data_IF_637966518375
#
_entry.id   IF_637966518375
#
_cell.length_a   1.000
_cell.length_b   1.000
_cell.length_c   1.000
_cell.angle_alpha   90.00
_cell.angle_beta   90.00
_cell.angle_gamma   90.00
#
_symmetry.space_group_name_H-M   'P 1'
#
loop_
_entity.id
_entity.type
_entity.pdbx_description
1 polymer ?
#
# COMPACT_ATOMS: atom_id res chain seq x y z
N UNK A 1 -39.41 22.45 20.82
CA UNK A 1 -38.83 21.97 21.20
C UNK A 1 -39.53 20.28 21.66
N UNK A 2 -38.39 19.71 20.38
CA UNK A 2 -38.38 18.13 20.60
C UNK A 2 -38.57 17.44 21.93
N UNK A 3 -39.21 16.83 22.61
CA UNK A 3 -39.45 16.11 23.72
C UNK A 3 -39.41 14.67 23.43
N UNK A 4 -38.73 14.09 24.43
CA UNK A 4 -38.76 12.46 23.77
C UNK A 4 -37.46 11.97 24.45
N UNK A 5 -37.03 10.87 24.18
CA UNK A 5 -36.05 10.01 24.28
C UNK A 5 -35.09 9.82 22.65
N UNK A 6 -33.90 10.37 22.11
CA UNK A 6 -33.27 10.26 21.05
C UNK A 6 -32.10 9.07 20.86
N UNK A 7 -31.89 8.59 20.42
CA UNK A 7 -30.16 7.90 19.74
C UNK A 7 -29.31 8.98 19.53
N UNK A 8 -28.80 9.32 19.96
CA UNK A 8 -27.56 10.35 19.74
C UNK A 8 -25.82 9.53 19.24
N UNK A 9 -25.87 9.55 17.94
CA UNK A 9 -23.89 8.86 17.51
C UNK A 9 -23.50 10.22 17.45
N UNK A 10 -22.35 10.02 18.49
CA UNK A 10 -21.37 11.38 18.14
C UNK A 10 -20.48 10.59 17.89
N UNK A 11 -19.41 10.84 16.51
CA UNK A 11 -18.20 10.40 16.19
C UNK A 11 -17.21 11.62 16.55
N UNK A 12 -16.26 11.24 16.77
CA UNK A 12 -14.99 12.16 16.88
C UNK A 12 -13.97 11.90 15.97
N UNK A 13 -12.88 12.61 14.77
CA UNK A 13 -12.06 12.10 13.97
C UNK A 13 -11.35 12.76 14.81
N UNK A 14 -10.10 11.61 15.35
CA UNK A 14 -8.69 12.02 15.77
C UNK A 14 -8.17 12.83 15.19
N UNK A 15 -7.93 12.86 13.78
CA UNK A 15 -6.93 13.35 12.74
C UNK A 15 -7.68 14.71 12.93
N UNK A 16 -8.70 15.28 12.39
CA UNK A 16 -8.96 16.35 12.32
C UNK A 16 -9.50 17.10 12.85
N UNK A 17 -10.12 16.50 14.24
CA UNK A 17 -10.70 17.02 15.34
C UNK A 17 -11.75 17.50 15.40
N UNK A 18 -12.54 17.49 13.71
CA UNK A 18 -13.95 17.31 13.79
C UNK A 18 -14.87 16.31 14.53
N UNK A 19 -16.30 17.40 14.88
CA UNK A 19 -17.31 16.18 15.58
C UNK A 19 -17.94 16.06 14.42
N UNK A 20 -18.57 14.91 14.58
CA UNK A 20 -20.11 14.67 13.72
C UNK A 20 -21.36 14.18 14.47
N UNK A 21 -21.98 14.63 15.02
CA UNK A 21 -23.24 14.17 15.67
C UNK A 21 -24.89 13.77 14.86
N UNK A 22 -25.16 13.03 15.20
CA UNK A 22 -26.24 12.66 14.42
C UNK A 22 -27.83 11.97 15.43
N UNK A 23 -28.40 12.12 15.07
CA UNK A 23 -29.82 12.07 16.27
C UNK A 23 -30.89 11.44 15.49
N UNK A 24 -30.96 9.61 15.64
CA UNK A 24 -32.31 8.98 15.51
C UNK A 24 -33.44 9.61 16.03
N UNK A 25 -34.84 9.26 15.18
CA UNK A 25 -36.21 9.36 15.76
C UNK A 25 -36.17 8.62 17.30
N UNK A 26 -37.27 8.55 17.66
CA UNK A 26 -37.46 7.96 19.42
C UNK A 26 -37.25 6.57 18.75
N UNK A 27 -36.31 5.31 19.10
CA UNK A 27 -36.69 3.96 18.83
C UNK A 27 -35.95 3.89 17.28
N UNK A 28 -35.92 5.06 17.10
CA UNK A 28 -34.89 4.21 15.66
C UNK A 28 -33.02 4.13 16.23
N UNK A 29 -32.75 3.12 15.41
CA UNK A 29 -31.25 3.14 15.60
C UNK A 29 -30.55 4.39 15.13
N UNK A 30 -29.73 4.93 15.18
CA UNK A 30 -28.48 5.65 14.66
C UNK A 30 -27.66 4.27 13.48
N UNK A 31 -27.77 4.38 12.58
CA UNK A 31 -26.94 3.70 11.97
C UNK A 31 -25.49 4.58 11.19
N UNK A 32 -24.13 3.50 11.58
CA UNK A 32 -23.23 5.03 11.16
C UNK A 32 -22.99 5.43 9.81
N UNK A 33 -22.11 6.27 9.79
CA UNK A 33 -21.81 7.06 8.25
C UNK A 33 -21.43 5.68 7.55
N UNK A 34 -21.80 5.75 5.96
CA UNK A 34 -21.59 5.07 5.14
C UNK A 34 -20.10 4.77 4.70
N UNK A 35 -19.43 3.57 4.39
CA UNK A 35 -18.48 3.75 4.15
C UNK A 35 -17.93 3.52 3.08
N UNK A 36 -18.63 3.47 1.94
CA UNK A 36 -18.68 3.51 0.39
C UNK A 36 -19.69 4.08 -0.23
N UNK A 37 -19.15 5.05 -1.45
CA UNK A 37 -20.26 5.21 -2.09
C UNK A 37 -19.72 4.98 -3.23
N UNK A 38 -20.80 4.94 -3.99
CA UNK A 38 -20.18 4.79 -5.66
C UNK A 38 -21.23 5.70 -6.73
N UNK A 39 -20.80 6.06 -7.67
CA UNK A 39 -21.77 6.91 -8.66
C UNK A 39 -22.27 5.85 -9.93
N UNK A 40 -22.86 6.23 -10.40
CA UNK A 40 -23.67 5.54 -11.73
C UNK A 40 -24.08 6.69 -12.42
N UNK A 41 -25.27 6.30 -13.35
CA UNK A 41 -26.10 6.65 -13.99
C UNK A 41 -25.42 7.05 -15.87
N UNK A 42 -25.85 7.52 -16.34
CA UNK A 42 -25.77 7.43 -17.89
C UNK A 42 -24.49 8.00 -18.15
N UNK A 43 -23.63 8.97 -17.18
CA UNK A 43 -22.31 9.36 -17.47
C UNK A 43 -21.14 8.07 -17.39
N UNK A 44 -21.85 6.95 -16.45
CA UNK A 44 -21.05 6.16 -16.19
C UNK A 44 -21.32 4.93 -16.75
N UNK A 45 -22.32 4.67 -16.12
CA UNK A 45 -23.20 3.02 -16.27
C UNK A 45 -24.03 2.35 -16.06
N UNK A 46 -24.99 1.44 -16.23
CA UNK A 46 -25.76 0.76 -15.09
C UNK A 46 -25.19 0.37 -13.97
N UNK A 47 -26.31 0.11 -13.31
CA UNK A 47 -25.87 -0.79 -11.55
C UNK A 47 -25.37 -1.62 -12.06
N UNK A 48 -24.65 -2.43 -10.66
CA UNK A 48 -24.17 -4.11 -11.19
C UNK A 48 -23.29 -4.54 -12.20
N UNK A 49 -22.49 -2.84 -12.94
CA UNK A 49 -21.34 -3.40 -13.95
C UNK A 49 -20.51 -2.70 -13.47
N UNK A 50 -19.14 -3.03 -14.24
CA UNK A 50 -18.09 -2.59 -13.71
C UNK A 50 -18.13 -1.23 -14.27
N UNK A 51 -18.77 -0.54 -14.55
CA UNK A 51 -19.16 0.84 -14.81
C UNK A 51 -19.10 2.15 -13.83
N UNK A 52 -19.92 1.21 -13.40
CA UNK A 52 -20.37 2.23 -11.71
C UNK A 52 -18.29 2.38 -10.54
N UNK A 53 -18.98 3.50 -10.40
CA UNK A 53 -17.73 4.24 -10.35
C UNK A 53 -17.42 4.29 -8.62
N UNK A 54 -16.63 3.61 -7.76
CA UNK A 54 -16.57 3.77 -6.70
C UNK A 54 -15.43 5.20 -5.96
N UNK A 55 -16.43 5.88 -5.22
CA UNK A 55 -15.69 7.20 -4.77
C UNK A 55 -14.78 6.92 -4.21
N UNK A 56 -13.41 7.78 -3.95
CA UNK A 56 -12.50 7.19 -2.76
C UNK A 56 -13.08 8.41 -0.93
N UNK A 57 -12.84 8.02 -0.20
CA UNK A 57 -13.17 8.77 1.33
C UNK A 57 -12.51 10.00 1.03
N UNK A 58 -12.80 11.08 1.52
CA UNK A 58 -11.72 11.91 2.32
C UNK A 58 -11.20 11.71 3.77
N UNK A 59 -9.78 11.80 3.43
CA UNK A 59 -8.86 11.36 4.84
C UNK A 59 -9.32 9.81 5.28
N UNK A 60 -9.86 9.69 6.58
CA UNK A 60 -10.59 8.50 6.75
C UNK A 60 -11.89 7.99 6.71
N UNK A 61 -11.69 6.78 6.32
CA UNK A 61 -13.26 5.97 5.64
C UNK A 61 -14.34 6.05 6.66
N UNK A 62 -15.36 6.02 6.76
CA UNK A 62 -16.25 5.83 7.39
C UNK A 62 -16.84 7.42 8.44
N UNK A 63 -16.50 8.82 7.47
CA UNK A 63 -16.88 10.00 8.05
C UNK A 63 -17.94 10.87 7.25
N UNK A 64 -18.15 9.64 6.01
CA UNK A 64 -19.65 9.94 5.62
C UNK A 64 -18.63 11.00 4.18
N UNK A 65 -18.23 11.63 4.14
CA UNK A 65 -16.87 12.36 2.80
C UNK A 65 -16.53 11.08 1.78
N UNK A 66 -16.78 11.54 0.60
CA UNK A 66 -16.44 11.19 -0.60
C UNK A 66 -15.75 12.09 -1.86
N UNK A 67 -15.26 12.12 -2.53
CA UNK A 67 -14.13 12.98 -3.63
C UNK A 67 -14.02 11.95 -4.78
N UNK A 68 -14.11 12.43 -5.84
CA UNK A 68 -13.73 12.03 -7.56
C UNK A 68 -13.44 12.83 -8.33
N UNK A 69 -12.14 12.53 -8.88
CA UNK A 69 -12.03 13.58 -10.48
C UNK A 69 -12.86 12.77 -11.83
N UNK A 70 -13.68 13.67 -12.18
CA UNK A 70 -14.72 12.98 -13.42
C UNK A 70 -14.30 14.00 -14.50
N UNK A 71 -14.46 13.42 -15.88
CA UNK A 71 -14.62 14.43 -17.05
C UNK A 71 -16.50 13.56 -17.44
N UNK A 72 -17.24 15.05 -17.04
CA UNK A 72 -19.01 14.03 -17.36
C UNK A 72 -18.99 14.88 -18.96
N UNK A 73 -20.22 14.40 -19.11
CA UNK A 73 -20.67 15.37 -20.68
C UNK A 73 -22.20 15.66 -19.70
N UNK A 74 -22.46 16.87 -21.05
CA UNK A 74 -23.83 17.70 -20.79
C UNK A 74 -24.71 16.44 -20.93
N UNK A 75 -26.25 16.83 -20.60
CA UNK A 75 -27.46 15.92 -20.71
C UNK A 75 -27.24 14.92 -20.08
N UNK A 76 -26.00 14.33 -19.66
CA UNK A 76 -26.18 13.06 -18.57
C UNK A 76 -26.50 12.97 -17.43
N UNK A 77 -26.65 11.84 -16.82
CA UNK A 77 -26.47 11.85 -15.23
C UNK A 77 -25.67 11.33 -14.64
N UNK A 78 -25.93 11.53 -13.21
CA UNK A 78 -24.91 11.18 -12.62
C UNK A 78 -25.86 10.88 -10.88
N UNK A 79 -26.36 9.52 -10.41
CA UNK A 79 -26.72 8.98 -9.35
C UNK A 79 -25.63 8.38 -8.09
N UNK A 80 -26.19 8.14 -7.44
CA UNK A 80 -25.45 8.37 -6.04
C UNK A 80 -26.26 7.32 -5.02
N UNK A 81 -25.26 6.31 -5.04
CA UNK A 81 -25.89 4.63 -3.53
C UNK A 81 -24.75 4.33 -2.66
N UNK A 82 -24.66 3.72 -1.34
CA UNK A 82 -24.11 3.39 -1.10
C UNK A 82 -23.76 1.69 -0.81
N UNK A 83 -24.15 1.50 -2.35
CA UNK A 83 -24.27 0.00 -2.46
C UNK A 83 -24.05 -0.38 -4.15
N UNK A 84 -23.09 -0.95 -4.16
CA UNK A 84 -22.96 -0.95 -6.07
C UNK A 84 -24.20 -1.35 -7.03
N UNK A 85 -25.15 -2.14 -6.42
CA UNK A 85 -26.02 -2.75 -6.84
C UNK A 85 -27.33 -1.44 -7.30
N UNK A 86 -27.29 -0.17 -6.66
CA UNK A 86 -27.80 1.10 -6.84
C UNK A 86 -29.00 1.09 -5.87
N UNK A 87 -29.29 0.08 -5.06
CA UNK A 87 -30.11 -0.54 -3.82
C UNK A 87 -30.12 0.43 -2.79
N UNK A 88 -29.36 1.26 -2.09
CA UNK A 88 -29.45 2.66 -1.28
C UNK A 88 -28.63 3.56 -2.10
N UNK A 89 -29.67 4.40 -3.01
CA UNK A 89 -30.20 5.38 -3.47
C UNK A 89 -29.77 6.44 -2.91
N UNK A 90 -29.61 7.56 -3.23
CA UNK A 90 -29.62 8.92 -2.23
C UNK A 90 -30.85 9.45 -3.13
N UNK A 91 -31.97 10.31 -2.50
CA UNK A 91 -32.64 11.27 -3.19
C UNK A 91 -32.75 12.59 -2.21
N UNK A 92 -31.75 13.10 -1.68
CA UNK A 92 -32.22 14.16 -1.03
C UNK A 92 -30.66 15.08 -1.32
N UNK A 93 -29.75 14.98 -1.69
CA UNK A 93 -29.06 15.92 -1.73
C UNK A 93 -28.89 16.82 -2.55
N UNK A 94 -28.13 18.58 -2.10
CA UNK A 94 -28.13 19.76 -2.92
C UNK A 94 -27.16 19.72 -2.88
N UNK A 95 -27.13 20.51 -4.55
CA UNK A 95 -26.44 20.62 -5.71
C UNK A 95 -26.02 22.04 -5.37
N UNK A 96 -24.74 22.15 -5.24
CA UNK A 96 -23.89 23.40 -5.59
C UNK A 96 -23.21 24.01 -6.16
N UNK A 97 -23.41 23.48 -7.88
CA UNK A 97 -22.90 24.12 -8.78
C UNK A 97 -22.69 22.91 -10.09
N UNK A 98 -22.98 24.02 -10.89
CA UNK A 98 -22.52 22.91 -12.46
C UNK A 98 -23.72 21.58 -12.71
N UNK A 99 -24.52 21.77 -12.03
CA UNK A 99 -25.87 20.14 -12.32
C UNK A 99 -27.20 20.74 -11.74
N UNK A 100 -27.73 20.07 -12.56
CA UNK A 100 -29.39 19.98 -11.71
C UNK A 100 -29.77 18.74 -11.58
N UNK A 101 -30.31 18.92 -9.99
CA UNK A 101 -30.85 17.77 -9.73
C UNK A 101 -32.19 17.95 -9.80
N UNK A 102 -33.17 16.32 -9.92
CA UNK A 102 -34.41 16.19 -10.22
C UNK A 102 -34.97 15.41 -8.37
N UNK A 103 -36.21 15.70 -8.44
CA UNK A 103 -36.77 15.42 -7.39
C UNK A 103 -36.35 13.45 -6.93
N UNK A 104 -35.75 13.67 -7.51
CA UNK A 104 -35.25 12.08 -7.10
C UNK A 104 -33.73 11.87 -7.20
N UNK A 105 -32.92 12.74 -6.72
CA UNK A 105 -31.89 12.90 -6.46
C UNK A 105 -30.92 12.33 -7.29
N UNK A 106 -30.78 12.73 -9.08
CA UNK A 106 -30.08 12.81 -10.44
C UNK A 106 -29.79 13.83 -10.31
N UNK A 107 -28.46 14.00 -10.54
CA UNK A 107 -27.82 15.48 -11.17
C UNK A 107 -27.72 15.16 -12.47
N UNK A 108 -28.38 16.05 -13.50
CA UNK A 108 -28.18 16.07 -14.54
C UNK A 108 -26.89 17.09 -14.80
N UNK A 109 -25.80 17.04 -15.55
CA UNK A 109 -24.83 17.64 -16.12
C UNK A 109 -24.89 18.77 -16.97
N UNK A 110 -24.68 19.76 -16.65
CA UNK A 110 -25.41 20.79 -17.91
C UNK A 110 -23.89 21.15 -18.94
N UNK A 111 -22.90 21.53 -18.50
CA UNK A 111 -21.78 21.58 -19.15
C UNK A 111 -20.66 20.41 -19.36
N UNK A 112 -20.21 19.84 -20.32
CA UNK A 112 -19.56 18.80 -20.59
C UNK A 112 -17.93 19.66 -19.99
N UNK A 113 -17.42 18.46 -19.17
CA UNK A 113 -15.81 19.25 -18.65
C UNK A 113 -15.45 18.37 -17.60
N UNK A 114 -14.45 18.35 -16.90
CA UNK A 114 -13.97 18.22 -15.80
C UNK A 114 -14.03 18.56 -14.26
N UNK A 115 -14.61 17.60 -13.62
CA UNK A 115 -15.28 17.94 -12.42
C UNK A 115 -14.49 17.44 -11.01
N UNK A 116 -14.67 17.93 -9.84
CA UNK A 116 -14.15 17.72 -8.71
C UNK A 116 -15.53 17.07 -8.53
N UNK A 117 -15.92 16.34 -8.17
CA UNK A 117 -17.46 15.39 -7.43
C UNK A 117 -17.09 15.30 -5.92
N UNK A 118 -17.47 16.30 -5.06
CA UNK A 118 -17.89 15.83 -4.02
C UNK A 118 -18.81 15.64 -2.98
N UNK A 119 -18.88 14.53 -2.32
CA UNK A 119 -20.04 14.23 -1.45
C UNK A 119 -20.23 14.45 -0.07
N UNK A 120 -20.93 14.82 0.75
CA UNK A 120 -20.51 14.75 2.16
C UNK A 120 -22.07 14.36 2.61
N UNK A 121 -22.10 13.01 3.06
CA UNK A 121 -23.49 12.70 3.88
C UNK A 121 -24.28 12.93 4.84
N UNK A 122 -23.25 13.20 5.50
CA UNK A 122 -23.90 13.90 7.27
C UNK A 122 -24.27 15.45 6.46
N UNK A 123 -23.91 16.12 5.92
CA UNK A 123 -24.43 17.29 5.77
C UNK A 123 -25.46 17.58 4.23
N UNK A 124 -25.85 16.31 3.89
CA UNK A 124 -26.70 15.73 2.48
C UNK A 124 -26.24 16.76 1.80
N UNK A 125 -24.81 16.79 1.29
CA UNK A 125 -24.20 17.90 0.30
C UNK A 125 -23.46 17.41 -0.62
N UNK A 126 -23.95 17.51 -1.76
CA UNK A 126 -23.15 17.30 -2.98
C UNK A 126 -22.34 18.33 -3.75
N UNK A 127 -21.07 18.30 -3.91
CA UNK A 127 -20.84 19.41 -5.09
C UNK A 127 -20.02 19.39 -6.09
N UNK A 128 -20.40 19.77 -7.38
CA UNK A 128 -19.51 19.69 -8.58
C UNK A 128 -18.76 20.86 -8.69
N UNK A 129 -17.26 20.98 -8.58
CA UNK A 129 -16.57 22.09 -8.40
C UNK A 129 -15.24 21.93 -9.78
N UNK A 130 -15.02 22.95 -9.86
CA UNK A 130 -13.81 23.18 -11.00
C UNK A 130 -12.38 22.78 -9.99
N UNK A 131 -11.47 21.61 -10.79
CA UNK A 131 -11.04 20.80 -10.16
C UNK A 131 -9.90 21.49 -9.98
N UNK A 132 -9.37 21.46 -8.59
CA UNK A 132 -8.03 21.77 -8.19
C UNK A 132 -7.41 20.80 -7.33
N UNK A 133 -6.55 20.49 -8.89
CA UNK A 133 -5.48 19.37 -8.41
C UNK A 133 -4.04 20.02 -9.04
N UNK A 134 -3.28 19.48 -7.75
CA UNK A 134 -2.04 19.77 -7.67
C UNK A 134 -0.64 18.41 -7.38
N UNK A 135 0.28 18.73 -7.79
CA UNK A 135 1.48 17.77 -7.23
C UNK A 135 2.04 18.28 -6.60
N UNK A 136 3.30 17.40 -5.96
CA UNK A 136 4.19 17.93 -5.28
C UNK A 136 4.91 16.63 -5.08
N UNK A 137 6.88 16.93 -4.30
CA UNK A 137 7.92 15.92 -4.20
C UNK A 137 8.83 16.11 -4.26
N UNK A 138 9.51 14.91 -4.60
CA UNK A 138 10.99 15.35 -4.98
C UNK A 138 11.25 15.40 -6.45
N UNK A 139 10.18 14.92 -7.57
CA UNK A 139 10.18 15.20 -8.62
C UNK A 139 9.96 16.93 -8.90
N UNK A 140 9.70 17.74 -8.38
CA UNK A 140 9.01 19.13 -8.47
C UNK A 140 10.30 19.54 -7.66
N UNK A 141 11.02 19.06 -6.91
CA UNK A 141 12.03 19.56 -5.90
C UNK A 141 11.56 20.28 -4.35
N UNK A 142 10.40 19.23 -4.12
CA UNK A 142 9.81 19.32 -3.17
C UNK A 142 8.68 20.91 -2.96
N UNK A 143 8.41 21.06 -4.08
CA UNK A 143 7.46 22.09 -4.64
C UNK A 143 5.84 21.74 -4.62
N UNK A 144 5.15 22.43 -4.67
CA UNK A 144 3.81 22.14 -5.16
C UNK A 144 3.34 23.08 -6.20
N UNK A 145 2.94 21.89 -7.29
CA UNK A 145 2.53 23.00 -8.64
C UNK A 145 0.93 22.53 -8.50
N UNK A 146 0.28 22.97 -9.21
CA UNK A 146 -1.27 22.98 -9.65
C UNK A 146 -1.00 22.49 -11.25
N UNK A 147 -2.02 21.40 -11.40
CA UNK A 147 -1.52 20.46 -13.06
C UNK A 147 -2.77 21.18 -14.01
N UNK A 148 -2.12 21.64 -15.11
CA UNK A 148 -2.80 22.52 -16.43
C UNK A 148 -3.50 21.52 -16.88
N UNK A 149 -4.69 22.44 -17.12
CA UNK A 149 -6.14 21.42 -17.28
C UNK A 149 -6.31 21.99 -18.82
N UNK A 150 -6.10 21.11 -19.46
CA UNK A 150 -6.98 21.31 -21.07
C UNK A 150 -7.81 19.94 -22.02
N UNK A 151 -8.94 20.36 -21.65
CA UNK A 151 -10.56 19.60 -21.78
C UNK A 151 -10.81 18.25 -21.17
N UNK A 152 -10.42 17.15 -20.93
CA UNK A 152 -10.26 16.24 -20.10
C UNK A 152 -9.18 15.63 -19.34
N UNK A 153 -7.85 16.23 -19.61
CA UNK A 153 -6.75 16.21 -19.54
C UNK A 153 -5.71 17.01 -18.22
N UNK A 154 -5.25 16.47 -17.32
CA UNK A 154 -4.41 17.38 -16.62
C UNK A 154 -3.00 17.25 -16.67
N UNK A 155 -2.27 18.07 -16.57
CA UNK A 155 -0.67 17.88 -16.93
C UNK A 155 0.05 18.88 -15.89
N UNK A 156 1.14 18.07 -15.75
CA UNK A 156 2.24 18.44 -15.09
C UNK A 156 3.82 18.03 -15.49
N UNK A 157 4.86 18.92 -15.72
CA UNK A 157 6.31 18.58 -15.98
C UNK A 157 7.22 18.77 -14.87
N UNK A 158 7.97 17.56 -14.45
CA UNK A 158 8.83 16.96 -13.45
C UNK A 158 10.15 17.37 -13.69
N UNK A 159 10.28 18.36 -13.09
CA UNK A 159 11.46 19.38 -12.86
C UNK A 159 13.03 18.48 -12.02
N UNK A 160 12.70 17.36 -11.68
CA UNK A 160 13.92 16.49 -10.88
C UNK A 160 13.22 15.14 -11.07
N UNK A 161 14.60 13.95 -11.11
CA UNK A 161 14.10 13.09 -10.62
C UNK A 161 13.72 12.28 -9.18
N UNK A 162 12.70 11.78 -8.90
CA UNK A 162 12.55 11.51 -7.42
C UNK A 162 10.61 10.74 -7.85
N UNK A 163 10.11 11.16 -6.05
CA UNK A 163 8.83 10.61 -6.11
C UNK A 163 7.80 12.08 -6.18
N UNK A 164 6.60 11.66 -7.24
CA UNK A 164 5.93 12.21 -7.75
C UNK A 164 4.40 12.07 -6.43
N UNK A 165 4.13 13.00 -5.60
CA UNK A 165 2.52 12.86 -5.11
C UNK A 165 1.16 13.40 -5.87
N UNK A 166 0.10 13.41 -5.82
CA UNK A 166 -0.88 13.74 -6.75
C UNK A 166 -1.99 14.13 -5.31
N UNK A 167 -3.05 15.26 -5.50
CA UNK A 167 -3.95 14.99 -4.65
C UNK A 167 -4.69 16.46 -4.78
N UNK A 168 -5.86 16.70 -4.51
CA UNK A 168 -6.65 17.66 -5.03
C UNK A 168 -7.35 18.23 -3.62
N UNK A 169 -7.99 19.40 -4.04
CA UNK A 169 -8.90 20.19 -3.10
C UNK A 169 -10.08 20.69 -3.71
N UNK A 170 -11.08 20.05 -2.50
CA UNK A 170 -12.74 20.48 -2.46
C UNK A 170 -12.70 22.30 -1.93
N UNK A 171 -13.58 22.94 -2.48
CA UNK A 171 -13.78 24.10 -1.51
C UNK A 171 -14.78 23.78 -0.50
N UNK A 172 -15.46 22.56 0.07
CA UNK A 172 -16.17 22.16 1.03
C UNK A 172 -15.54 21.88 1.72
N UNK A 173 -14.23 21.38 2.35
CA UNK A 173 -13.50 20.90 2.80
C UNK A 173 -11.89 21.59 3.02
N UNK A 174 -11.63 21.65 4.63
CA UNK A 174 -10.85 22.28 4.94
C UNK A 174 -9.05 21.51 3.86
N UNK A 175 -8.78 22.53 3.76
CA UNK A 175 -7.00 22.79 2.51
C UNK A 175 -6.01 21.72 3.39
N UNK A 176 -6.45 20.85 3.33
CA UNK A 176 -5.12 19.61 3.69
C UNK A 176 -4.99 18.27 2.41
N UNK A 177 -4.04 18.75 2.10
CA UNK A 177 -3.14 17.72 0.74
C UNK A 177 -3.16 16.39 1.08
N UNK A 178 -3.42 16.00 2.61
CA UNK A 178 -3.21 14.51 3.04
C UNK A 178 -4.33 13.83 2.71
N UNK A 179 -5.64 14.73 2.61
CA UNK A 179 -6.96 13.73 2.51
C UNK A 179 -7.43 13.23 1.22
N UNK A 180 -6.60 13.97 -0.14
CA UNK A 180 -7.82 13.72 -1.26
C UNK A 180 -6.82 13.31 -2.21
N UNK A 181 -5.81 12.24 -1.59
CA UNK A 181 -4.88 11.70 -2.67
C UNK A 181 -5.04 11.02 -3.76
N UNK A 182 -4.75 10.48 -4.78
CA UNK A 182 -4.77 9.60 -5.62
C UNK A 182 -3.32 9.30 -6.47
N UNK A 183 -3.18 8.49 -7.40
CA UNK A 183 -1.71 8.06 -7.78
C UNK A 183 -1.78 7.22 -9.19
N UNK A 184 -1.35 7.07 -9.84
CA UNK A 184 -1.04 6.33 -10.58
C UNK A 184 -0.77 4.72 -10.66
N UNK A 185 -1.59 4.00 -11.46
CA UNK A 185 -1.26 2.29 -11.34
C UNK A 185 -1.93 2.23 -12.12
N UNK A 186 -0.53 1.33 -13.19
CA UNK A 186 -1.03 0.36 -14.33
C UNK A 186 -1.55 1.40 -15.53
N UNK A 187 -0.86 2.76 -15.85
CA UNK A 187 -1.27 3.15 -16.61
C UNK A 187 -3.01 4.01 -16.22
N UNK A 188 -3.43 3.80 -15.32
CA UNK A 188 -4.87 4.20 -14.88
C UNK A 188 -4.71 4.95 -13.39
N UNK A 189 -5.22 6.04 -13.64
CA UNK A 189 -5.98 6.85 -11.85
C UNK A 189 -6.78 6.39 -11.21
N UNK A 190 -5.88 6.13 -9.88
CA UNK A 190 -6.71 5.01 -9.30
C UNK A 190 -6.63 6.08 -7.26
N UNK A 191 -7.67 5.59 -6.63
CA UNK A 191 -8.01 6.60 -5.86
C UNK A 191 -7.64 5.23 -4.03
N UNK A 192 -6.29 5.05 -3.51
CA UNK A 192 -6.55 4.01 -3.08
C UNK A 192 -6.99 4.18 -1.81
N UNK A 193 -7.95 5.66 -0.65
CA UNK A 193 -8.53 6.10 -0.41
C UNK A 193 -7.82 5.33 1.06
N UNK A 194 -6.42 6.03 1.21
CA UNK A 194 -4.84 5.33 2.38
C UNK A 194 -4.75 7.01 2.70
N UNK A 195 -4.39 6.65 3.85
CA UNK A 195 -3.50 8.15 4.51
C UNK A 195 -1.98 8.30 3.34
N UNK A 196 -1.58 9.31 3.96
CA UNK A 196 -0.57 10.09 2.93
C UNK A 196 0.85 8.97 3.65
N UNK A 197 1.17 8.69 4.18
CA UNK A 197 1.88 7.74 4.19
C UNK A 197 2.03 6.28 3.87
N UNK A 198 0.49 5.70 3.56
CA UNK A 198 0.33 4.73 2.80
C UNK A 198 0.08 4.69 1.06
N UNK A 199 0.40 5.76 0.58
CA UNK A 199 0.32 6.26 -0.74
C UNK A 199 1.41 5.44 -1.17
N UNK A 200 1.23 4.76 -2.41
CA UNK A 200 2.58 3.82 -2.89
C UNK A 200 2.95 5.26 -4.00
N UNK A 201 4.48 4.80 -3.39
CA UNK A 201 5.30 6.00 -4.18
C UNK A 201 4.91 6.16 -6.24
N UNK A 202 5.45 7.46 -6.37
CA UNK A 202 5.10 7.43 -8.17
C UNK A 202 6.61 8.45 -8.90
N UNK A 203 7.62 7.11 -8.58
CA UNK A 203 8.95 7.52 -9.06
C UNK A 203 8.63 7.96 -10.49
N UNK A 204 9.15 9.43 -11.02
CA UNK A 204 9.17 9.90 -12.25
C UNK A 204 10.51 10.29 -12.47
N UNK A 205 11.25 9.94 -13.83
CA UNK A 205 11.95 10.63 -14.35
C UNK A 205 12.10 12.66 -14.35
N UNK A 206 13.34 13.06 -14.31
CA UNK A 206 13.14 14.61 -14.57
C UNK A 206 13.03 14.92 -16.07
N UNK A 207 12.05 16.00 -16.09
CA UNK A 207 11.62 16.47 -18.06
C UNK A 207 10.77 15.43 -18.24
N UNK A 208 9.79 14.82 -17.00
CA UNK A 208 8.80 14.10 -17.33
C UNK A 208 7.35 14.60 -17.36
N UNK A 209 6.81 14.66 -18.59
CA UNK A 209 5.29 15.17 -18.67
C UNK A 209 4.51 14.29 -18.27
N UNK A 210 3.68 14.33 -17.03
CA UNK A 210 2.78 13.29 -16.63
C UNK A 210 1.57 13.87 -17.04
N UNK A 211 0.79 13.15 -17.92
CA UNK A 211 -0.64 13.24 -18.36
C UNK A 211 -1.73 12.46 -17.79
N UNK A 212 -2.73 13.06 -17.13
CA UNK A 212 -4.08 12.28 -16.38
C UNK A 212 -5.18 12.66 -17.60
N UNK A 213 -5.49 11.43 -18.16
CA UNK A 213 -6.94 11.45 -19.19
C UNK A 213 -8.07 10.85 -18.29
N UNK A 214 -9.10 11.92 -17.68
CA UNK A 214 -9.80 12.10 -17.03
C UNK A 214 -11.29 11.06 -17.89
N UNK A 215 -11.19 11.19 -18.71
CA UNK A 215 -12.19 10.72 -19.66
C UNK A 215 -11.86 9.60 -19.82
N UNK A 216 -11.59 8.35 -19.84
CA UNK A 216 -11.01 7.18 -20.09
C UNK A 216 -10.00 7.15 -18.46
N UNK A 217 -9.82 7.60 -17.46
CA UNK A 217 -9.41 7.52 -16.38
C UNK A 217 -8.00 6.79 -16.45
N UNK A 218 -7.50 7.49 -17.74
CA UNK A 218 -6.08 6.82 -17.61
C UNK A 218 -4.66 7.89 -17.91
N UNK A 219 -3.51 7.40 -17.52
CA UNK A 219 -2.10 8.47 -17.12
C UNK A 219 -1.31 7.78 -18.02
N UNK A 220 -0.57 9.01 -18.48
CA UNK A 220 0.53 8.97 -19.63
C UNK A 220 2.24 9.85 -19.03
N UNK A 221 2.73 9.23 -19.57
CA UNK A 221 4.20 9.68 -19.22
C UNK A 221 5.02 10.08 -20.43
N UNK A 222 4.81 10.97 -21.44
CA UNK A 222 5.02 11.01 -22.24
C UNK A 222 5.94 10.01 -22.97
N UNK A 223 5.19 8.78 -23.29
CA UNK A 223 6.31 7.42 -23.92
C UNK A 223 7.27 6.90 -22.91
N UNK A 224 7.20 7.47 -21.75
CA UNK A 224 8.18 6.84 -20.53
C UNK A 224 7.24 6.61 -19.79
N UNK A 225 6.46 4.99 -20.13
CA UNK A 225 5.71 4.39 -19.21
C UNK A 225 6.57 4.09 -17.96
N UNK A 226 6.68 4.63 -16.84
CA UNK A 226 7.11 4.05 -15.21
C UNK A 226 7.47 2.60 -15.80
N UNK A 227 8.37 2.28 -15.62
CA UNK A 227 9.25 0.69 -15.72
C UNK A 227 8.68 0.28 -14.58
N UNK A 228 8.23 -0.93 -14.88
CA UNK A 228 7.36 -1.85 -13.57
C UNK A 228 6.20 -1.36 -13.06
N UNK A 229 4.99 -1.16 -13.66
CA UNK A 229 3.74 -1.21 -13.01
C UNK A 229 3.84 -2.50 -11.79
N UNK A 230 3.30 -1.87 -10.41
CA UNK A 230 3.42 -2.85 -9.29
C UNK A 230 1.83 -3.76 -9.87
N UNK A 231 1.80 -4.87 -9.95
CA UNK A 231 -0.10 -5.32 -10.06
C UNK A 231 -0.30 -5.17 -9.05
N UNK A 232 -1.71 -4.91 -8.96
CA UNK A 232 -2.75 -4.77 -7.95
C UNK A 232 -3.46 -6.27 -7.71
N UNK A 233 -3.24 -6.30 -6.18
CA UNK A 233 -3.54 -7.51 -5.41
C UNK A 233 -2.07 -8.82 -5.64
N UNK A 234 -1.27 -7.85 -5.38
CA UNK A 234 0.24 -9.38 -5.15
C UNK A 234 0.02 -9.63 -4.15
N UNK A 235 -0.22 -10.73 -3.52
CA UNK A 235 -0.72 -11.90 -2.74
C UNK A 235 1.25 -12.67 -2.27
N UNK A 236 1.63 -12.79 -3.13
CA UNK A 236 2.50 -13.37 -3.16
C UNK A 236 4.26 -13.15 -3.94
N UNK A 237 5.04 -12.98 -3.57
CA UNK A 237 6.47 -12.86 -4.40
C UNK A 237 7.28 -14.35 -4.53
N UNK A 238 7.84 -14.40 -5.88
CA UNK A 238 8.57 -15.52 -6.09
C UNK A 238 10.13 -14.95 -6.23
N UNK A 239 11.15 -16.08 -6.05
CA UNK A 239 11.97 -15.78 -6.95
C UNK A 239 12.69 -17.27 -7.14
N UNK A 240 13.62 -16.89 -8.37
CA UNK A 240 14.73 -17.88 -8.63
C UNK A 240 15.90 -17.67 -9.51
N UNK A 241 16.49 -18.66 -9.25
CA UNK A 241 18.17 -19.10 -9.52
C UNK A 241 18.68 -20.13 -9.57
N UNK A 242 19.88 -20.13 -10.14
CA UNK A 242 20.66 -21.06 -9.99
C UNK A 242 20.59 -21.77 -8.21
N UNK A 243 20.13 -21.03 -7.50
CA UNK A 243 20.15 -22.38 -6.17
C UNK A 243 19.00 -22.33 -6.05
N UNK A 244 17.95 -21.38 -6.75
CA UNK A 244 16.41 -22.14 -6.12
C UNK A 244 15.36 -22.23 -7.36
N UNK A 245 14.92 -23.23 -7.43
CA UNK A 245 14.38 -23.64 -8.79
C UNK A 245 14.68 -23.84 -10.31
N UNK A 246 16.23 -23.77 -9.70
CA UNK A 246 16.88 -23.47 -11.27
C UNK A 246 16.61 -23.03 -12.61
N UNK A 247 15.86 -21.44 -12.52
CA UNK A 247 14.75 -20.92 -13.74
C UNK A 247 13.79 -22.07 -13.62
N UNK A 248 13.15 -23.08 -13.13
CA UNK A 248 11.93 -23.39 -13.71
C UNK A 248 10.68 -23.05 -12.23
N UNK A 249 9.70 -22.18 -12.96
CA UNK A 249 9.17 -21.64 -11.66
C UNK A 249 7.91 -22.09 -11.02
N UNK A 250 8.22 -23.94 -12.04
CA UNK A 250 6.97 -24.78 -11.32
C UNK A 250 7.75 -25.84 -10.36
N UNK A 251 9.10 -25.67 -10.45
CA UNK A 251 10.14 -26.44 -9.30
C UNK A 251 9.47 -26.37 -8.07
N UNK A 252 9.68 -27.08 -7.29
CA UNK A 252 9.44 -27.38 -6.05
C UNK A 252 10.19 -26.37 -4.81
N UNK A 253 11.23 -26.19 -5.18
CA UNK A 253 12.55 -25.60 -4.91
C UNK A 253 12.98 -23.62 -5.29
N UNK A 254 11.12 -23.50 -5.24
CA UNK A 254 11.12 -22.34 -5.74
C UNK A 254 10.78 -21.35 -4.62
N UNK A 255 11.71 -20.44 -4.12
CA UNK A 255 11.47 -19.48 -2.83
C UNK A 255 10.77 -18.71 -2.96
N UNK A 256 9.77 -18.58 -1.97
CA UNK A 256 8.30 -17.74 -2.02
C UNK A 256 8.67 -16.89 -0.78
N UNK A 257 8.54 -16.01 -0.55
CA UNK A 257 9.00 -14.69 0.18
C UNK A 257 8.02 -15.00 1.10
N UNK A 258 7.56 -14.43 2.44
CA UNK A 258 7.05 -14.14 3.39
C UNK A 258 6.75 -12.44 3.66
N UNK A 259 5.29 -12.47 3.69
CA UNK A 259 4.69 -11.58 3.44
C UNK A 259 4.78 -10.79 5.03
N UNK A 260 5.73 -9.86 5.82
CA UNK A 260 5.42 -9.62 6.62
C UNK A 260 4.44 -8.68 7.46
N UNK A 261 3.65 -7.79 6.36
CA UNK A 261 2.58 -7.02 6.69
C UNK A 261 1.43 -7.19 5.63
N UNK A 262 0.32 -7.48 5.55
CA UNK A 262 -0.95 -7.46 5.07
C UNK A 262 -1.02 -6.40 4.73
N UNK A 263 -1.55 -6.53 3.32
CA UNK A 263 -2.03 -5.21 2.09
C UNK A 263 -0.75 -3.75 1.80
N UNK A 264 0.68 -4.15 2.62
CA UNK A 264 1.58 -3.27 2.27
C UNK A 264 2.20 -3.62 1.36
N UNK A 265 2.51 -4.64 0.89
CA UNK A 265 3.25 -5.39 -0.68
C UNK A 265 4.29 -5.22 0.10
N UNK A 266 5.04 -5.63 0.63
CA UNK A 266 6.04 -5.88 1.15
C UNK A 266 6.61 -7.20 1.72
N UNK A 267 7.79 -7.81 0.92
CA UNK A 267 8.20 -9.37 1.43
C UNK A 267 9.76 -8.81 1.82
N UNK A 268 10.27 -10.07 2.83
CA UNK A 268 11.74 -10.42 3.33
C UNK A 268 11.85 -11.72 2.90
N UNK A 269 13.15 -12.24 3.15
CA UNK A 269 13.38 -13.26 3.09
C UNK A 269 15.23 -13.42 3.33
N UNK A 270 15.66 -14.92 3.98
CA UNK A 270 16.23 -14.89 4.44
C UNK A 270 17.11 -15.82 3.94
N UNK A 271 18.31 -16.01 3.28
CA UNK A 271 19.08 -17.34 2.89
C UNK A 271 20.60 -17.15 1.79
N UNK A 272 21.35 -17.85 2.70
CA UNK A 272 22.83 -18.38 1.74
C UNK A 272 22.64 -18.04 0.52
N UNK A 273 23.46 -16.95 -0.09
CA UNK A 273 24.14 -17.26 -1.62
C UNK A 273 25.32 -17.36 -2.15
N UNK A 274 25.50 -17.85 -3.05
CA UNK A 274 26.94 -18.03 -3.60
C UNK A 274 27.23 -16.29 -4.11
N UNK A 275 28.39 -16.03 -4.48
CA UNK A 275 28.84 -15.10 -5.01
C UNK A 275 28.53 -14.88 -6.63
N UNK A 276 28.05 -14.22 -7.29
CA UNK A 276 28.05 -14.50 -8.47
C UNK A 276 26.37 -14.98 -9.04
N UNK A 277 25.63 -15.53 -8.00
CA UNK A 277 24.25 -15.75 -7.82
C UNK A 277 23.45 -14.44 -8.73
N UNK A 278 22.82 -14.90 -9.57
CA UNK A 278 21.66 -14.44 -10.46
C UNK A 278 20.30 -14.46 -9.96
N UNK A 279 19.61 -13.35 -9.67
CA UNK A 279 18.08 -13.35 -8.69
C UNK A 279 16.87 -13.16 -9.94
N UNK A 280 16.39 -13.62 -10.19
CA UNK A 280 15.22 -13.32 -10.65
C UNK A 280 14.11 -12.77 -9.35
N UNK A 281 13.08 -11.57 -10.00
CA UNK A 281 12.00 -11.71 -9.20
C UNK A 281 10.72 -11.95 -9.49
N UNK A 282 9.41 -12.54 -9.19
CA UNK A 282 8.50 -12.23 -10.24
C UNK A 282 7.16 -11.86 -9.04
N UNK A 283 6.16 -11.55 -9.25
CA UNK A 283 4.79 -11.87 -8.88
C UNK A 283 3.89 -12.76 -8.83
N UNK A 284 4.62 -13.70 -10.05
CA UNK A 284 3.83 -14.90 -10.29
C UNK A 284 4.63 -16.08 -10.77
N UNK A 285 4.57 -17.37 -10.97
CA UNK A 285 5.55 -18.53 -11.57
C UNK A 285 5.44 -18.56 -12.59
N UNK A 286 6.05 -17.10 -13.54
CA UNK A 286 6.41 -17.09 -14.78
C UNK A 286 7.49 -16.06 -15.05
N UNK A 287 8.14 -15.86 -16.26
CA UNK A 287 9.40 -14.91 -16.23
C UNK A 287 8.81 -14.11 -16.84
N UNK A 288 9.14 -12.62 -16.67
CA UNK A 288 8.52 -10.99 -17.45
C UNK A 288 7.06 -10.65 -16.48
N UNK A 289 7.08 -11.12 -15.36
CA UNK A 289 6.17 -10.96 -14.86
C UNK A 289 6.68 -9.38 -13.01
N UNK A 290 8.11 -8.68 -13.50
CA UNK A 290 8.18 -7.84 -12.50
C UNK A 290 9.59 -8.18 -13.05
N UNK A 291 10.14 -6.60 -13.19
CA UNK A 291 11.37 -6.67 -12.70
C UNK A 291 11.86 -5.83 -11.75
N UNK A 292 12.32 -6.31 -10.27
CA UNK A 292 12.32 -5.86 -9.51
C UNK A 292 14.07 -5.34 -9.54
N UNK A 293 14.83 -6.30 -9.70
CA UNK A 293 16.40 -6.26 -9.31
C UNK A 293 16.47 -4.27 -10.26
N UNK A 294 15.36 -3.65 -11.14
CA UNK A 294 15.99 -2.34 -11.02
C UNK A 294 15.32 -1.56 -10.81
N UNK A 295 14.44 -1.77 -9.21
CA UNK A 295 13.70 -1.03 -8.28
C UNK A 295 14.98 -0.35 -7.15
N UNK A 296 14.75 1.15 -7.06
CA UNK A 296 16.01 1.48 -6.02
C UNK A 296 15.97 0.92 -4.96
N UNK A 297 17.65 0.73 -5.40
CA UNK A 297 18.69 -0.17 -4.33
C UNK A 297 18.92 0.66 -3.03
N UNK A 298 18.68 -0.29 -2.33
CA UNK A 298 19.62 0.45 -1.40
C UNK A 298 21.00 -0.51 -0.84
N UNK A 299 21.63 -1.13 -1.34
CA UNK A 299 22.51 -2.00 -0.63
C UNK A 299 23.64 -2.85 -1.82
N UNK A 300 24.68 -3.53 -1.66
CA UNK A 300 25.41 -4.81 -2.13
C UNK A 300 25.17 -5.26 -3.80
N UNK A 301 24.09 -5.10 -4.45
CA UNK A 301 24.61 -5.86 -5.14
C UNK A 301 23.87 -5.11 -6.84
N UNK A 302 24.93 -6.11 -7.99
CA UNK A 302 24.88 -5.23 -8.99
C UNK A 302 23.55 -5.80 -9.81
N UNK A 303 23.20 -5.27 -11.06
CA UNK A 303 21.89 -5.61 -12.09
C UNK A 303 22.67 -5.94 -13.22
N UNK A 304 22.47 -7.48 -13.66
CA UNK A 304 23.10 -7.60 -14.77
C UNK A 304 21.94 -8.36 -15.78
N UNK A 305 22.07 -8.27 -16.96
CA UNK A 305 20.56 -8.35 -17.65
C UNK A 305 19.72 -8.54 -16.87
N UNK A 306 19.40 -7.71 -16.16
CA UNK A 306 17.74 -7.54 -15.59
C UNK A 306 17.40 -8.62 -14.43
N UNK A 307 18.48 -8.76 -14.00
CA UNK A 307 18.75 -9.63 -12.64
C UNK A 307 19.42 -9.46 -11.45
N UNK A 308 19.52 -9.48 -10.13
CA UNK A 308 19.96 -8.70 -8.67
C UNK A 308 21.44 -9.72 -9.11
N UNK A 309 22.58 -9.31 -8.89
CA UNK A 309 23.56 -10.26 -8.68
C UNK A 309 24.55 -9.92 -7.38
N UNK A 310 24.24 -10.76 -7.06
CA UNK A 310 25.24 -10.86 -4.92
C UNK A 310 27.13 -11.03 -5.53
N UNK A 311 27.69 -10.17 -4.84
CA UNK A 311 29.05 -9.30 -4.94
C UNK A 311 29.99 -10.91 -4.29
N UNK A 312 29.39 -11.45 -3.11
CA UNK A 312 29.88 -12.51 -2.55
C UNK A 312 29.53 -13.57 -2.14
N UNK A 313 29.99 -14.79 -1.42
CA UNK A 313 29.07 -15.84 -0.87
C UNK A 313 29.10 -15.24 0.60
N UNK A 314 27.52 -15.63 1.34
CA UNK A 314 27.15 -15.15 2.50
C UNK A 314 25.79 -15.69 2.94
N UNK A 315 25.53 -14.87 4.04
CA UNK A 315 23.98 -15.08 3.93
C UNK A 315 23.50 -13.55 4.23
N UNK A 316 22.69 -13.78 3.40
CA UNK A 316 21.52 -12.19 2.82
C UNK A 316 20.44 -12.29 3.43
N UNK A 317 20.00 -10.94 3.80
CA UNK A 317 18.40 -10.51 3.97
C UNK A 317 17.96 -9.78 2.96
N UNK A 318 17.02 -10.54 2.16
CA UNK A 318 16.79 -10.09 0.67
C UNK A 318 15.62 -9.01 1.05
N UNK A 319 14.87 -8.24 1.29
CA UNK A 319 13.62 -7.13 1.25
C UNK A 319 13.12 -6.49 -0.05
N UNK A 320 11.92 -6.57 -0.34
CA UNK A 320 11.77 -6.05 -1.33
C UNK A 320 9.98 -5.19 -1.17
N UNK A 321 9.82 -4.16 -1.15
CA UNK A 321 8.84 -3.22 -0.76
C UNK A 321 8.05 -2.83 -2.45
N UNK A 322 7.05 -3.62 -2.76
CA UNK A 322 6.94 -2.93 -3.97
C UNK A 322 5.73 -1.46 -3.83
N UNK A 323 5.00 -1.83 -2.82
CA UNK A 323 4.74 -0.31 -2.34
C UNK A 323 5.45 1.53 -2.23
N UNK A 324 6.69 1.28 -2.04
CA UNK A 324 8.21 1.78 -1.73
C UNK A 324 9.02 1.82 -3.23
N UNK A 325 8.78 0.98 -3.86
CA UNK A 325 10.06 0.78 -5.23
C UNK A 325 10.93 0.55 -4.97
N UNK A 326 11.31 -0.35 -3.62
CA UNK A 326 12.50 -0.68 -2.86
C UNK A 326 13.18 -2.04 -2.90
N UNK A 327 14.42 -2.71 -3.31
CA UNK A 327 14.74 -3.69 -2.94
C UNK A 327 16.31 -3.41 -2.32
N UNK A 328 16.42 -4.24 -1.35
CA UNK A 328 17.76 -4.30 -0.53
C UNK A 328 17.82 -6.00 -0.73
N UNK A 329 19.41 -6.00 -0.95
CA UNK A 329 19.83 -7.92 -0.72
C UNK A 329 21.25 -6.88 0.29
N UNK A 330 21.52 -7.65 1.35
CA UNK A 330 22.32 -7.24 2.17
C UNK A 330 22.88 -8.51 3.28
N UNK A 331 23.88 -8.50 3.85
CA UNK A 331 24.74 -9.16 4.34
C UNK A 331 23.40 -9.11 5.90
N UNK A 332 23.25 -10.43 6.04
CA UNK A 332 22.13 -10.55 7.28
C UNK A 332 22.71 -9.74 8.76
N UNK A 333 21.92 -9.51 9.30
CA UNK A 333 21.99 -9.17 10.89
C UNK A 333 21.18 -9.29 11.54
N UNK A 334 21.10 -10.83 12.35
CA UNK A 334 20.48 -11.42 13.32
C UNK A 334 20.32 -11.19 14.74
N UNK A 335 19.24 -10.60 15.15
CA UNK A 335 19.20 -9.88 16.97
C UNK A 335 18.34 -10.24 17.45
N UNK A 336 18.03 -10.29 18.49
CA UNK A 336 16.60 -10.09 19.48
C UNK A 336 17.16 -10.35 20.63
N UNK A 337 15.73 -11.11 21.71
CA UNK A 337 16.22 -10.82 23.05
C UNK A 337 15.76 -12.22 23.76
N UNK A 338 16.45 -12.58 25.07
CA UNK A 338 15.53 -13.82 25.62
C UNK A 338 15.89 -13.73 27.20
N UNK A 339 14.59 -13.32 27.62
CA UNK A 339 14.54 -13.37 29.24
C UNK A 339 15.24 -12.06 29.53
N UNK A 340 15.32 -10.83 28.73
CA UNK A 340 15.49 -9.62 29.24
C UNK A 340 16.75 -9.53 28.94
N UNK A 341 17.88 -10.74 28.17
CA UNK A 341 19.13 -10.36 27.83
C UNK A 341 19.05 -10.10 26.33
N UNK A 342 19.57 -9.45 25.75
CA UNK A 342 20.17 -9.56 24.13
C UNK A 342 20.78 -10.83 24.02
N UNK A 343 20.39 -10.96 22.62
CA UNK A 343 20.76 -12.22 22.19
C UNK A 343 21.05 -12.02 20.29
N UNK A 344 22.57 -11.87 20.56
CA UNK A 344 23.01 -11.62 19.02
C UNK A 344 23.79 -12.90 18.38
N UNK A 345 23.20 -12.97 17.18
CA UNK A 345 23.64 -14.37 15.64
C UNK A 345 25.62 -13.85 15.22
N UNK A 346 25.92 -14.74 15.69
CA UNK A 346 27.50 -14.23 14.69
C UNK A 346 27.33 -15.03 13.50
N UNK A 347 28.03 -14.79 12.33
CA UNK A 347 28.24 -15.85 11.54
C UNK A 347 29.43 -16.85 11.71
N UNK A 348 29.50 -18.13 11.80
CA UNK A 348 30.05 -19.03 11.65
C UNK A 348 31.71 -18.77 10.64
N UNK A 349 32.52 -19.76 10.59
CA UNK A 349 33.77 -19.83 9.51
C UNK A 349 33.01 -20.32 8.33
N UNK A 350 32.08 -21.18 8.40
CA UNK A 350 31.41 -21.68 7.55
C UNK A 350 31.10 -20.74 6.14
N UNK A 351 30.92 -19.93 6.74
CA UNK A 351 30.16 -18.54 5.92
C UNK A 351 28.42 -18.83 5.85
N UNK A 352 28.01 -19.97 6.56
CA UNK A 352 26.73 -20.38 5.97
C UNK A 352 25.78 -20.25 6.91
N UNK A 353 26.11 -20.72 8.42
CA UNK A 353 25.43 -20.18 9.72
C UNK A 353 25.57 -19.15 10.30
N UNK A 354 25.17 -19.57 11.24
CA UNK A 354 25.02 -18.07 12.68
C UNK A 354 24.24 -18.81 14.01
N UNK A 355 25.44 -18.69 14.96
CA UNK A 355 24.97 -18.98 16.20
C UNK A 355 24.76 -18.37 17.01
N UNK A 356 24.45 -18.31 18.29
CA UNK A 356 24.09 -17.29 19.77
C UNK A 356 24.13 -18.34 20.88
N UNK A 357 24.84 -18.26 21.79
CA UNK A 357 24.26 -18.47 23.47
C UNK A 357 23.25 -17.62 24.11
N UNK A 358 22.30 -18.43 24.43
CA UNK A 358 21.30 -17.68 25.67
C UNK A 358 21.67 -17.24 26.94
N UNK A 359 21.60 -16.46 26.96
CA UNK A 359 22.45 -15.58 28.83
C UNK A 359 21.52 -15.86 29.38
N UNK A 360 20.45 -15.56 28.97
CA UNK A 360 19.19 -15.59 30.23
C UNK A 360 18.23 -16.73 29.82
N UNK A 361 17.57 -17.45 30.83
CA UNK A 361 16.27 -18.19 30.69
C UNK A 361 15.04 -17.76 30.37
N UNK A 362 14.53 -18.26 29.64
CA UNK A 362 13.24 -16.99 29.04
C UNK A 362 12.68 -17.42 27.85
N UNK A 363 11.42 -16.67 27.12
CA UNK A 363 10.95 -16.63 25.85
C UNK A 363 12.17 -15.84 24.88
N UNK A 364 12.71 -16.78 24.08
CA UNK A 364 13.44 -16.00 22.96
C UNK A 364 12.85 -14.79 21.76
N UNK A 365 12.96 -14.28 21.29
CA UNK A 365 12.12 -13.33 20.28
C UNK A 365 13.52 -13.22 19.69
N UNK A 366 13.66 -12.90 18.09
CA UNK A 366 14.64 -12.75 16.85
C UNK A 366 13.79 -12.29 15.44
N UNK A 367 15.09 -10.84 15.33
CA UNK A 367 14.57 -9.97 14.56
C UNK A 367 15.72 -9.97 13.27
N UNK A 368 15.89 -10.00 11.88
CA UNK A 368 16.92 -9.52 11.20
C UNK A 368 16.67 -7.72 11.37
N UNK A 369 17.92 -7.11 11.33
CA UNK A 369 18.22 -5.99 10.81
C UNK A 369 18.01 -5.42 9.61
N UNK A 370 17.35 -4.47 9.47
CA UNK A 370 17.22 -3.86 8.27
C UNK A 370 17.70 -2.61 8.58
N UNK A 371 19.39 -2.29 8.68
CA UNK A 371 19.95 -0.88 8.69
C UNK A 371 19.41 -0.08 7.22
N UNK A 372 19.31 -0.35 5.56
CA UNK A 372 18.91 0.29 4.61
C UNK A 372 17.51 0.92 5.23
N UNK A 373 16.99 0.64 6.03
CA UNK A 373 15.34 0.69 5.98
C UNK A 373 15.03 1.58 7.56
N UNK A 374 15.88 2.12 8.24
CA UNK A 374 15.58 2.94 9.40
C UNK A 374 14.37 4.27 9.24
N UNK A 375 14.10 4.10 8.21
CA UNK A 375 12.95 5.54 7.36
C UNK A 375 11.68 4.16 7.62
N UNK A 376 11.74 3.67 7.56
CA UNK A 376 10.48 2.65 7.17
C UNK A 376 9.79 2.09 8.23
N UNK A 377 9.12 3.27 8.60
CA UNK A 377 8.27 3.34 10.08
C UNK A 377 6.97 2.29 10.78
N UNK A 378 6.77 1.47 9.91
CA UNK A 378 5.61 1.03 9.88
C UNK A 378 6.16 -0.91 9.86
N UNK A 379 7.53 -1.30 9.83
CA UNK A 379 8.28 -2.38 9.41
C UNK A 379 8.57 -2.60 10.86
N UNK A 380 7.33 -2.71 11.56
CA UNK A 380 7.44 -2.96 13.24
C UNK A 380 8.16 -4.39 13.58
N UNK A 381 8.91 -4.39 14.61
CA UNK A 381 9.77 -5.73 14.86
C UNK A 381 9.10 -6.75 14.55
N UNK A 382 7.65 -6.89 15.30
CA UNK A 382 7.14 -8.21 15.48
C UNK A 382 6.58 -8.62 13.72
N UNK A 383 6.72 -7.72 12.92
CA UNK A 383 6.16 -7.77 11.54
C UNK A 383 7.27 -8.84 10.82
N UNK A 384 8.51 -8.18 11.16
CA UNK A 384 10.02 -9.30 10.68
C UNK A 384 10.26 -10.42 11.61
N UNK A 385 9.84 -10.87 12.63
CA UNK A 385 10.15 -11.40 13.40
C UNK A 385 10.29 -12.80 13.15
N UNK A 386 11.78 -13.73 13.06
CA UNK A 386 11.98 -15.24 12.77
C UNK A 386 12.08 -15.65 13.91
N UNK A 387 11.87 -16.86 13.66
CA UNK A 387 12.02 -17.84 14.69
C UNK A 387 12.66 -19.49 14.09
N UNK A 388 13.14 -20.00 15.59
CA UNK A 388 13.17 -21.64 15.63
C UNK A 388 12.17 -22.36 15.96
N UNK A 389 11.51 -23.05 15.50
CA UNK A 389 10.93 -23.84 16.02
C UNK A 389 11.68 -25.14 17.08
N UNK A 390 11.23 -25.47 18.57
CA UNK A 390 12.08 -26.28 19.26
C UNK A 390 11.93 -27.41 18.58
N UNK A 391 10.46 -27.86 18.13
CA UNK A 391 10.44 -29.26 18.04
C UNK A 391 11.23 -30.09 16.68
N UNK A 392 10.54 -29.10 15.61
CA UNK A 392 11.09 -29.05 14.39
C UNK A 392 12.71 -28.83 14.02
N UNK A 393 12.81 -27.98 15.12
CA UNK A 393 14.21 -27.27 14.51
C UNK A 393 14.01 -26.67 13.05
N UNK A 394 12.95 -26.10 12.89
CA UNK A 394 13.15 -25.33 11.41
C UNK A 394 13.00 -23.69 11.98
N UNK A 395 14.55 -23.18 10.94
CA UNK A 395 13.92 -21.70 11.05
C UNK A 395 13.00 -20.93 10.24
N UNK A 396 11.88 -20.35 11.07
CA UNK A 396 10.48 -20.30 9.98
C UNK A 396 10.28 -18.37 10.26
N UNK A 397 9.38 -17.96 9.87
CA UNK A 397 9.05 -16.53 9.38
C UNK A 397 7.62 -16.72 10.22
N UNK A 398 7.39 -15.28 11.46
CA UNK A 398 5.91 -15.45 11.44
C UNK A 398 5.38 -14.42 10.47
N UNK A 399 4.10 -15.70 10.17
CA UNK A 399 3.21 -14.74 9.44
C UNK A 399 2.11 -13.86 9.91
N UNK A 400 1.69 -13.21 8.76
CA UNK A 400 0.75 -12.13 9.32
C UNK A 400 -0.66 -13.07 9.89
N UNK A 401 -1.06 -12.24 11.15
CA UNK A 401 -2.34 -12.94 11.58
C UNK A 401 -2.04 -13.84 12.60
N UNK A 402 -1.00 -14.80 13.08
CA UNK A 402 -0.38 -15.70 13.61
C UNK A 402 -0.02 -15.20 14.80
N UNK A 403 -0.26 -15.71 15.73
CA UNK A 403 0.21 -15.47 17.44
C UNK A 403 1.40 -15.78 17.49
N UNK A 404 1.83 -15.35 18.61
CA UNK A 404 3.33 -15.19 19.05
C UNK A 404 4.34 -16.41 19.15
N UNK A 405 5.21 -16.82 17.94
CA UNK A 405 6.00 -17.83 17.56
C UNK A 405 6.18 -18.48 19.07
N UNK A 406 6.15 -19.40 19.22
CA UNK A 406 6.99 -19.86 20.91
C UNK A 406 6.70 -19.68 22.27
N UNK A 407 5.16 -18.90 21.78
CA UNK A 407 5.01 -18.05 22.95
C UNK A 407 5.26 -18.74 24.96
N UNK A 408 4.79 -20.01 24.90
CA UNK A 408 5.32 -21.28 25.71
C UNK A 408 5.99 -22.24 25.97
N UNK A 409 7.08 -21.59 25.45
CA UNK A 409 8.31 -22.37 25.27
C UNK A 409 9.44 -21.27 25.92
N UNK A 410 10.38 -22.14 26.83
CA UNK A 410 10.92 -21.52 27.58
C UNK A 410 12.61 -22.34 27.20
N UNK A 411 13.93 -21.13 26.67
CA UNK A 411 14.85 -21.56 26.36
C UNK A 411 15.63 -21.41 27.88
N UNK A 412 16.31 -22.17 28.33
CA UNK A 412 17.54 -22.51 28.99
C UNK A 412 18.53 -21.66 28.85
N UNK A 413 18.93 -20.89 29.76
CA UNK A 413 20.58 -20.29 30.03
C UNK A 413 21.37 -21.16 29.20
N UNK A 414 22.83 -20.87 28.79
CA UNK A 414 23.74 -21.63 28.09
C UNK A 414 23.19 -22.41 27.02
N UNK A 415 22.08 -22.60 26.36
CA UNK A 415 21.71 -22.85 25.15
C UNK A 415 22.45 -22.41 24.16
N UNK A 416 23.42 -23.02 22.91
CA UNK A 416 23.59 -22.51 21.91
C UNK A 416 22.93 -23.28 21.31
N UNK A 417 22.04 -22.00 20.32
CA UNK A 417 21.49 -22.26 18.82
C UNK A 417 21.94 -22.18 17.56
N UNK A 418 22.65 -22.65 16.76
CA UNK A 418 23.18 -22.61 15.34
C UNK A 418 21.95 -23.08 14.25
N UNK A 419 21.52 -21.66 13.34
CA UNK A 419 20.65 -21.65 12.39
C UNK A 419 21.79 -22.08 11.12
N UNK A 420 21.49 -23.23 10.20
CA UNK A 420 22.29 -23.02 8.73
C UNK A 420 21.18 -22.83 7.75
N UNK A 421 21.75 -21.43 7.76
CA UNK A 421 20.62 -20.92 6.32
C UNK A 421 20.67 -21.67 4.86
N UNK A 422 21.13 -22.54 4.64
CA UNK A 422 21.28 -23.60 3.43
C UNK A 422 19.96 -24.80 3.73
N UNK A 423 20.03 -25.60 4.67
CA UNK A 423 19.14 -26.30 4.79
C UNK A 423 17.84 -25.92 6.28
N UNK A 424 17.72 -24.30 6.16
CA UNK A 424 16.85 -24.06 6.93
C UNK A 424 16.73 -24.70 8.34
N UNK A 425 17.44 -24.84 8.62
CA UNK A 425 17.37 -26.23 10.60
C UNK A 425 18.28 -25.13 10.84
N UNK A 426 18.03 -25.09 12.53
CA UNK A 426 19.05 -25.44 13.74
C UNK A 426 19.37 -26.88 14.47
N UNK A 427 20.37 -26.16 14.71
CA UNK A 427 20.89 -27.25 16.13
C UNK A 427 20.55 -26.85 17.08
N UNK A 428 19.97 -27.16 18.36
CA UNK A 428 19.88 -26.75 19.13
C UNK A 428 20.57 -27.49 20.62
N UNK A 429 21.72 -26.76 21.17
CA UNK A 429 22.38 -27.63 21.98
C UNK A 429 22.25 -26.89 23.71
N UNK A 430 21.37 -28.27 24.31
CA UNK A 430 21.47 -27.79 25.95
C UNK A 430 22.57 -27.45 26.39
N UNK A 431 22.52 -27.04 27.78
CA UNK A 431 24.04 -26.67 28.44
C UNK A 431 23.74 -28.09 29.22
#
# INVERSE_FOLDING_TARGET
PLKGQYNVQVQYNVLTGKFAARMGGKGVEVTGLANELYMGGTNFGAWNTNDVVKMAPVGAVGNGEFWRLCHLQAGKTVEWATAKDGSQAFSSLTTMQGVTLDGNGKATVNTTGLYLVYVNLDRQLIAFETPKVYAAGEALGNKELPLTSNGSRLQVETTETGNLNLFAFSDQNARDWSTMLFTIRNGKVVYPGVAVNEMPALPVAKGTTVTLNMADNTADFGGTTPENLIPEGVKQLYMTSDDFGKWDWNAPEIASFENGYAGAARWFYITYLRGGTALEFSTEKAFGKGNFAKLKTATDYTVVNDRAVVPTDGIYLIYVGLDSREIAIQPLELSGDCGGAPVQFTTNADGRSMSATIANEGRMRIYPNIPAFKKVKKFGSWKREVYVDPASKAFLYRKNGEGEPNKDYVWKAGTKITIDFVSKKATIQEP
#
